data_IF_445916095159
#
_entry.id   IF_445916095159
#
_cell.length_a   1.000
_cell.length_b   1.000
_cell.length_c   1.000
_cell.angle_alpha   90.00
_cell.angle_beta   90.00
_cell.angle_gamma   90.00
#
_symmetry.space_group_name_H-M   'P 1'
#
loop_
_entity.id
_entity.type
_entity.pdbx_description
1 polymer ?
#
# COMPACT_ATOMS: atom_id res chain seq x y z
N UNK A 1 -0.87 0.64 8.57
CA UNK A 1 -2.29 1.27 9.26
C UNK A 1 -3.81 0.26 8.84
N UNK A 2 -3.46 -0.62 7.65
CA UNK A 2 -4.76 -1.39 7.93
C UNK A 2 -5.22 -2.63 8.57
N UNK A 3 -3.88 -2.91 9.55
CA UNK A 3 -4.08 -3.50 10.62
C UNK A 3 -4.98 -3.24 11.92
N UNK A 4 -4.28 -1.78 11.83
CA UNK A 4 -5.58 -0.57 12.85
C UNK A 4 -6.58 -0.67 12.81
N UNK A 5 -7.09 -0.21 11.53
CA UNK A 5 -8.37 0.42 10.95
C UNK A 5 -9.15 -1.05 11.09
N UNK A 6 -8.97 -2.16 10.68
CA UNK A 6 -9.05 -3.61 10.94
C UNK A 6 -9.33 -3.76 12.94
N UNK A 7 -8.76 -3.32 13.73
CA UNK A 7 -8.64 -3.48 15.14
C UNK A 7 -9.87 -2.59 15.58
N UNK A 8 -9.62 -0.89 14.83
CA UNK A 8 -11.27 -0.10 15.40
C UNK A 8 -12.39 -1.15 14.84
N UNK A 9 -12.57 -1.08 13.56
CA UNK A 9 -13.49 -1.59 13.12
C UNK A 9 -14.38 -3.10 14.17
N UNK A 10 -13.28 -3.72 14.56
CA UNK A 10 -13.74 -4.39 15.24
C UNK A 10 -14.26 -4.11 16.67
N UNK A 11 -13.68 -3.21 17.37
CA UNK A 11 -14.26 -2.13 18.31
C UNK A 11 -15.57 -2.16 18.14
N UNK A 12 -16.16 -1.44 17.26
CA UNK A 12 -17.12 -0.33 16.82
C UNK A 12 -18.22 -1.81 16.49
N UNK A 13 -17.93 -3.31 15.85
CA UNK A 13 -18.65 -4.10 15.82
C UNK A 13 -18.80 -4.77 17.18
N UNK A 14 -17.72 -4.47 18.43
CA UNK A 14 -18.42 -5.22 19.66
C UNK A 14 -19.38 -4.04 20.40
N UNK A 15 -18.99 -2.99 20.49
CA UNK A 15 -20.21 -1.80 20.36
C UNK A 15 -21.37 -2.34 19.94
N UNK A 16 -21.86 -2.52 18.71
CA UNK A 16 -22.90 -2.69 18.46
C UNK A 16 -23.67 -3.95 18.92
N UNK A 17 -22.82 -4.53 19.06
CA UNK A 17 -22.94 -6.54 19.53
C UNK A 17 -23.63 -5.98 21.51
N UNK A 18 -22.85 -5.71 21.43
CA UNK A 18 -23.24 -5.57 23.13
C UNK A 18 -24.34 -4.74 23.50
N UNK A 19 -24.26 -3.76 22.74
CA UNK A 19 -25.37 -2.53 22.87
C UNK A 19 -27.06 -3.30 22.15
N UNK A 20 -26.64 -3.90 21.32
CA UNK A 20 -28.07 -5.05 20.27
C UNK A 20 -28.37 -3.43 19.09
N UNK A 21 -27.11 -2.34 19.27
CA UNK A 21 -27.66 -1.39 18.50
C UNK A 21 -28.11 -2.07 16.57
N UNK A 22 -28.70 -1.10 15.69
CA UNK A 22 -28.80 -0.98 14.57
C UNK A 22 -29.23 0.16 13.86
N UNK A 23 -28.91 0.23 12.61
CA UNK A 23 -29.16 1.59 11.85
C UNK A 23 -30.87 1.65 11.72
N UNK A 24 -30.81 3.11 11.47
CA UNK A 24 -29.90 4.11 12.26
C UNK A 24 -29.95 4.17 13.62
N UNK A 25 -28.43 4.04 13.88
CA UNK A 25 -28.01 3.43 15.36
C UNK A 25 -28.61 4.82 16.28
N UNK A 26 -29.04 4.39 17.42
CA UNK A 26 -29.81 5.12 18.52
C UNK A 26 -27.81 5.93 19.38
N UNK A 27 -27.29 7.07 19.07
CA UNK A 27 -26.26 7.54 19.53
C UNK A 27 -26.48 7.95 20.52
N UNK A 28 -27.27 8.53 21.00
CA UNK A 28 -27.67 9.10 22.10
C UNK A 28 -28.29 8.39 23.61
N UNK A 29 -28.82 7.32 22.99
CA UNK A 29 -29.00 6.50 23.74
C UNK A 29 -28.26 5.42 24.30
N UNK A 30 -26.86 5.46 23.77
CA UNK A 30 -25.85 4.87 23.91
C UNK A 30 -24.97 5.43 24.76
N UNK A 31 -25.06 6.70 24.51
CA UNK A 31 -24.44 7.46 24.99
C UNK A 31 -25.01 7.82 26.80
N UNK A 32 -26.46 7.94 26.71
CA UNK A 32 -27.19 7.92 28.34
C UNK A 32 -26.79 6.48 28.87
N UNK A 33 -26.67 5.17 28.44
CA UNK A 33 -26.38 3.65 29.07
C UNK A 33 -24.81 3.88 29.07
N UNK A 34 -24.24 4.68 28.90
CA UNK A 34 -22.81 4.44 29.20
C UNK A 34 -22.40 5.81 30.18
N UNK A 35 -22.93 6.31 30.67
CA UNK A 35 -23.13 7.84 31.42
C UNK A 35 -22.28 8.92 30.78
N UNK A 36 -22.13 9.05 29.54
CA UNK A 36 -21.34 10.25 28.77
C UNK A 36 -22.61 11.10 29.20
N UNK A 37 -21.71 12.44 29.66
CA UNK A 37 -21.87 13.33 29.49
C UNK A 37 -22.09 14.40 27.94
N UNK A 38 -23.04 14.67 27.38
CA UNK A 38 -23.37 15.19 25.86
C UNK A 38 -23.44 16.69 25.99
N UNK A 39 -23.29 17.75 25.78
CA UNK A 39 -23.44 19.10 26.07
C UNK A 39 -23.30 19.42 24.31
N UNK A 40 -23.85 20.69 24.07
CA UNK A 40 -23.50 21.57 22.89
C UNK A 40 -23.30 22.75 23.51
N UNK A 41 -21.82 23.29 22.78
CA UNK A 41 -21.46 24.43 22.99
C UNK A 41 -21.18 25.27 21.65
N UNK A 42 -21.05 26.50 22.53
CA UNK A 42 -20.53 27.53 20.74
C UNK A 42 -18.98 27.26 20.54
N UNK A 43 -18.36 26.44 19.68
CA UNK A 43 -17.22 26.21 19.43
C UNK A 43 -16.83 27.08 18.27
N UNK A 44 -17.22 27.74 17.64
CA UNK A 44 -16.73 28.69 16.82
C UNK A 44 -17.17 27.95 15.56
N UNK A 45 -16.01 28.43 14.16
CA UNK A 45 -15.71 27.88 13.10
C UNK A 45 -14.87 27.10 12.95
N UNK A 46 -14.15 26.77 13.65
CA UNK A 46 -12.59 26.12 13.52
C UNK A 46 -13.57 24.35 14.38
N UNK A 47 -13.71 24.16 14.96
CA UNK A 47 -14.03 22.84 15.83
C UNK A 47 -15.45 22.77 15.19
N UNK A 48 -15.82 21.28 15.04
CA UNK A 48 -17.29 20.38 15.15
C UNK A 48 -17.17 19.77 16.44
N UNK A 49 -16.51 19.07 17.31
CA UNK A 49 -16.39 18.75 18.46
C UNK A 49 -15.51 18.47 19.40
N UNK A 50 -15.40 17.70 20.61
CA UNK A 50 -14.41 17.57 21.07
C UNK A 50 -15.01 16.08 22.37
N UNK A 51 -14.15 15.33 22.94
CA UNK A 51 -14.00 14.77 24.25
C UNK A 51 -13.51 15.03 25.29
N UNK A 52 -13.63 14.58 26.16
CA UNK A 52 -12.76 14.90 27.53
C UNK A 52 -12.75 13.52 28.42
N UNK A 53 -11.56 12.90 28.14
CA UNK A 53 -11.53 11.56 28.38
C UNK A 53 -10.90 11.20 29.89
N UNK A 54 -11.15 12.02 30.71
CA UNK A 54 -11.14 12.01 32.23
C UNK A 54 -11.80 11.53 32.74
N UNK A 55 -11.02 10.37 33.75
CA UNK A 55 -11.08 9.12 34.50
C UNK A 55 -11.82 8.80 35.06
N UNK A 56 -13.18 10.19 35.20
CA UNK A 56 -14.52 9.82 36.00
C UNK A 56 -15.72 10.66 35.49
N UNK A 57 -15.37 11.25 34.19
CA UNK A 57 -16.60 12.35 33.84
C UNK A 57 -16.28 12.10 32.72
N UNK A 58 -16.80 11.38 31.62
CA UNK A 58 -16.70 11.25 30.04
C UNK A 58 -17.34 12.08 29.65
N UNK A 59 -17.50 13.64 28.69
CA UNK A 59 -17.89 14.64 28.73
C UNK A 59 -17.59 14.70 26.67
N UNK A 60 -18.68 14.80 25.99
CA UNK A 60 -18.56 15.04 24.66
C UNK A 60 -18.99 16.09 24.41
N UNK A 61 -18.26 17.42 23.39
CA UNK A 61 -18.44 18.43 23.72
C UNK A 61 -19.28 18.65 21.84
N UNK A 62 -20.55 18.73 22.10
CA UNK A 62 -20.41 19.14 20.11
C UNK A 62 -20.69 20.59 19.64
N UNK A 63 -20.42 20.82 18.74
CA UNK A 63 -20.53 22.05 18.51
C UNK A 63 -21.59 22.76 17.94
N UNK A 64 -22.58 23.90 18.59
CA UNK A 64 -23.49 24.35 18.34
C UNK A 64 -24.10 24.89 17.36
N UNK A 65 -23.27 25.38 16.23
CA UNK A 65 -23.13 25.72 14.45
C UNK A 65 -23.80 24.71 13.95
N UNK A 66 -23.48 23.38 14.18
CA UNK A 66 -23.92 22.38 13.20
C UNK A 66 -25.40 22.12 13.11
N UNK A 67 -25.94 22.52 12.24
CA UNK A 67 -27.28 22.73 12.17
C UNK A 67 -27.75 21.25 11.37
N UNK A 68 -26.92 20.64 10.66
CA UNK A 68 -27.01 20.19 9.72
C UNK A 68 -27.30 18.20 10.27
N UNK A 69 -27.87 17.97 10.64
CA UNK A 69 -28.31 16.50 12.02
C UNK A 69 -27.15 15.46 11.21
N UNK A 70 -27.29 14.95 10.31
CA UNK A 70 -26.88 14.02 9.93
C UNK A 70 -24.48 14.40 9.97
N UNK A 71 -24.58 15.37 9.62
CA UNK A 71 -22.71 15.83 10.05
C UNK A 71 -22.78 15.99 11.76
N UNK A 72 -24.40 16.48 12.53
CA UNK A 72 -24.08 15.91 14.23
C UNK A 72 -23.67 14.83 14.46
N UNK A 73 -24.89 13.72 13.96
CA UNK A 73 -24.34 12.32 14.30
C UNK A 73 -22.78 11.96 13.77
N UNK A 74 -22.44 12.32 13.41
CA UNK A 74 -20.99 11.54 12.66
C UNK A 74 -19.60 12.43 13.70
N UNK A 75 -20.25 13.86 14.40
CA UNK A 75 -19.32 14.07 14.85
C UNK A 75 -19.69 13.62 16.00
N UNK A 76 -20.86 13.31 16.69
CA UNK A 76 -20.93 12.22 17.70
C UNK A 76 -19.77 11.00 17.79
N UNK A 77 -20.30 10.07 16.69
CA UNK A 77 -19.47 9.05 16.72
C UNK A 77 -18.24 9.03 16.62
N UNK A 78 -17.57 10.25 16.26
CA UNK A 78 -16.33 10.28 15.99
C UNK A 78 -15.47 10.22 17.30
N UNK A 79 -16.14 11.40 18.47
CA UNK A 79 -15.79 11.32 19.36
C UNK A 79 -16.36 10.66 20.60
N UNK A 80 -16.94 9.47 20.23
CA UNK A 80 -17.50 8.36 20.69
C UNK A 80 -16.16 7.11 20.07
N UNK A 81 -15.90 6.76 19.26
CA UNK A 81 -14.77 6.47 18.87
C UNK A 81 -13.15 7.04 19.64
N UNK A 82 -13.21 8.07 19.59
CA UNK A 82 -12.25 8.71 21.19
C UNK A 82 -11.88 7.97 22.10
N UNK A 83 -13.77 7.63 22.74
CA UNK A 83 -13.86 7.33 24.21
C UNK A 83 -13.78 5.99 23.79
N UNK A 84 -14.14 5.35 22.97
CA UNK A 84 -13.95 3.78 22.89
C UNK A 84 -12.51 2.80 22.29
N UNK A 85 -11.69 3.59 21.68
CA UNK A 85 -10.25 3.16 21.51
C UNK A 85 -9.33 3.45 22.52
N UNK A 86 -9.25 2.28 23.29
CA UNK A 86 -8.20 2.58 24.60
C UNK A 86 -6.76 2.96 24.25
N UNK A 87 -6.03 2.78 22.89
CA UNK A 87 -4.95 3.89 22.83
C UNK A 87 -5.20 5.03 22.42
N UNK A 88 -5.98 5.67 22.27
CA UNK A 88 -6.21 7.48 22.15
C UNK A 88 -6.10 8.16 23.53
N UNK A 89 -5.43 9.17 23.00
CA UNK A 89 -5.00 10.38 23.94
C UNK A 89 -5.70 10.88 24.49
N UNK A 90 -5.72 11.86 26.09
CA UNK A 90 -5.89 13.22 26.10
C UNK A 90 -5.91 14.15 25.12
N UNK A 91 -7.57 14.93 25.16
CA UNK A 91 -8.07 16.19 24.47
C UNK A 91 -7.76 16.54 23.01
N UNK A 92 -8.25 15.56 22.49
CA UNK A 92 -8.29 15.99 20.46
C UNK A 92 -9.49 16.87 20.20
N UNK A 93 -8.97 18.47 19.82
CA UNK A 93 -9.86 19.22 19.39
C UNK A 93 -9.94 19.04 17.92
N UNK A 94 -10.73 18.24 17.47
CA UNK A 94 -11.26 18.12 15.92
C UNK A 94 -11.59 19.00 15.04
N UNK A 95 -11.27 18.96 13.75
CA UNK A 95 -11.64 19.20 12.72
C UNK A 95 -11.74 18.21 11.77
N UNK A 96 -13.08 18.69 11.06
CA UNK A 96 -13.21 16.89 10.40
C UNK A 96 -12.73 17.39 8.72
N UNK A 97 -12.45 18.23 8.76
CA UNK A 97 -12.23 18.58 7.43
C UNK A 97 -10.39 19.17 7.01
N UNK A 98 -9.58 19.21 7.87
CA UNK A 98 -8.54 19.28 7.64
C UNK A 98 -7.04 18.16 7.86
N UNK A 99 -6.93 17.55 6.23
CA UNK A 99 -5.69 16.83 6.69
C UNK A 99 -4.17 17.23 6.33
N UNK A 100 -4.05 18.07 6.76
CA UNK A 100 -2.42 19.06 7.04
C UNK A 100 -2.16 19.37 7.73
N UNK A 101 -1.35 18.72 8.71
CA UNK A 101 -0.31 19.15 9.63
C UNK A 101 0.83 17.71 10.37
N UNK A 102 2.03 18.69 10.67
CA UNK A 102 2.87 17.77 11.07
C UNK A 102 2.67 17.01 12.18
N UNK A 103 1.70 16.03 12.63
CA UNK A 103 1.50 15.46 13.80
C UNK A 103 1.24 14.08 13.59
N UNK A 104 2.16 13.21 12.84
CA UNK A 104 1.51 11.59 12.62
C UNK A 104 0.93 11.35 13.86
N UNK A 105 1.20 10.89 15.11
CA UNK A 105 -0.11 10.35 16.11
C UNK A 105 -1.23 10.49 16.12
N UNK A 106 -1.59 12.17 15.81
CA UNK A 106 -2.89 12.63 16.31
C UNK A 106 -3.57 12.35 15.12
N UNK A 107 -2.73 12.77 13.85
CA UNK A 107 -3.24 12.39 12.05
C UNK A 107 -3.79 11.38 12.34
N UNK A 108 -2.93 9.79 12.61
CA UNK A 108 -3.18 8.98 12.96
C UNK A 108 -4.81 8.23 14.09
N UNK A 109 -4.92 8.98 14.99
CA UNK A 109 -6.04 8.92 16.04
C UNK A 109 -7.19 9.61 15.03
N UNK A 110 -7.12 10.79 14.49
CA UNK A 110 -8.38 11.44 14.08
C UNK A 110 -9.12 9.95 13.06
N UNK A 111 -7.55 10.00 11.85
CA UNK A 111 -8.28 8.92 11.13
C UNK A 111 -8.86 7.59 11.64
N UNK A 112 -8.66 6.98 12.70
CA UNK A 112 -9.07 5.76 13.59
C UNK A 112 -10.57 6.29 14.10
N UNK A 113 -10.85 7.41 14.79
CA UNK A 113 -12.25 7.49 15.09
C UNK A 113 -13.04 8.19 13.66
N UNK A 114 -12.58 7.97 12.48
CA UNK A 114 -13.18 8.58 11.52
C UNK A 114 -13.90 6.99 11.23
N UNK A 115 -12.92 5.70 11.19
CA UNK A 115 -13.24 4.76 11.09
C UNK A 115 -14.14 4.25 11.60
N UNK A 116 -13.98 4.08 13.09
CA UNK A 116 -14.94 3.54 14.14
C UNK A 116 -16.49 4.66 13.43
N UNK A 117 -16.65 6.09 13.60
CA UNK A 117 -17.64 6.73 13.31
C UNK A 117 -18.62 5.77 12.08
N UNK A 118 -17.73 5.63 11.05
CA UNK A 118 -18.23 4.96 9.69
C UNK A 118 -18.60 3.66 10.10
N UNK A 119 -17.92 2.47 10.71
CA UNK A 119 -18.73 1.10 11.45
C UNK A 119 -19.56 1.48 11.92
N UNK A 120 -19.66 2.23 13.30
CA UNK A 120 -20.94 2.26 14.27
C UNK A 120 -21.78 2.62 13.00
N UNK A 121 -22.15 3.63 12.77
CA UNK A 121 -22.89 3.90 11.54
C UNK A 121 -23.92 3.45 10.57
N UNK A 122 -22.70 2.85 10.13
CA UNK A 122 -22.82 2.02 8.94
C UNK A 122 -22.05 0.69 9.00
N UNK A 123 -22.69 -0.28 9.64
CA UNK A 123 -21.59 -1.55 10.03
C UNK A 123 -21.46 -2.02 8.26
N UNK A 124 -20.22 -2.82 8.59
CA UNK A 124 -20.03 -3.33 7.09
C UNK A 124 -20.65 -4.60 6.99
N UNK A 125 -21.40 -5.49 7.52
CA UNK A 125 -22.35 -6.15 7.35
C UNK A 125 -23.47 -5.88 6.76
N UNK A 126 -23.80 -5.10 7.29
CA UNK A 126 -25.27 -4.31 6.73
C UNK A 126 -25.03 -3.79 5.53
N UNK A 127 -24.27 -2.71 5.68
CA UNK A 127 -23.88 -2.13 4.07
C UNK A 127 -23.65 -3.60 2.75
N UNK A 128 -23.02 -4.37 2.91
CA UNK A 128 -22.66 -5.79 1.81
C UNK A 128 -24.33 -6.07 1.80
N UNK A 129 -24.82 -6.24 2.68
CA UNK A 129 -25.97 -6.77 2.64
C UNK A 129 -27.24 -5.80 1.92
N UNK A 130 -27.37 -4.88 2.20
CA UNK A 130 -27.76 -3.26 1.62
C UNK A 130 -27.20 -3.23 -0.01
N UNK A 131 -26.42 -3.36 -0.40
CA UNK A 131 -25.47 -3.52 -1.65
C UNK A 131 -26.06 -4.75 -2.37
N UNK A 132 -26.01 -6.00 -2.12
CA UNK A 132 -26.67 -7.19 -2.17
C UNK A 132 -27.92 -7.14 -2.88
N UNK A 133 -28.46 -6.42 -1.77
CA UNK A 133 -30.40 -6.66 -2.17
C UNK A 133 -30.34 -5.24 -3.18
N UNK A 134 -29.57 -4.52 -3.86
CA UNK A 134 -29.18 -3.52 -4.48
C UNK A 134 -28.22 -3.62 -5.73
N UNK A 135 -27.59 -5.19 -5.91
CA UNK A 135 -26.76 -5.26 -6.86
C UNK A 135 -26.94 -4.62 -8.27
N UNK A 136 -28.56 -4.42 -8.93
CA UNK A 136 -28.62 -4.22 -10.14
C UNK A 136 -29.14 -2.59 -10.02
N UNK A 137 -28.89 -1.58 -9.28
CA UNK A 137 -28.88 -0.36 -9.04
C UNK A 137 -27.79 -0.10 -9.34
N UNK A 138 -27.67 1.90 -9.58
CA UNK A 138 -26.21 2.77 -9.63
C UNK A 138 -26.06 2.69 -8.50
N UNK A 139 -24.89 3.08 -8.61
CA UNK A 139 -24.00 3.60 -7.14
C UNK A 139 -25.14 5.12 -6.73
N UNK A 140 -25.21 5.93 -6.97
CA UNK A 140 -25.84 6.78 -6.70
C UNK A 140 -26.84 6.69 -6.01
N UNK A 141 -28.01 4.97 -6.40
CA UNK A 141 -28.97 5.08 -6.01
C UNK A 141 -28.86 4.35 -4.44
N UNK A 142 -27.44 3.27 -4.37
CA UNK A 142 -27.29 2.90 -3.46
C UNK A 142 -26.64 3.96 -1.84
N UNK A 143 -25.72 4.93 -2.19
CA UNK A 143 -25.66 5.51 -1.61
C UNK A 143 -26.77 6.66 -1.08
N UNK A 144 -27.78 6.79 -1.95
CA UNK A 144 -28.73 7.44 -1.31
C UNK A 144 -29.71 6.44 -0.24
N UNK A 145 -30.15 5.68 -0.74
CA UNK A 145 -30.44 4.44 0.25
C UNK A 145 -29.98 4.51 1.30
N UNK A 146 -28.30 4.00 1.47
CA UNK A 146 -27.38 4.05 2.48
C UNK A 146 -27.61 4.91 3.59
N UNK A 147 -27.65 6.40 3.07
CA UNK A 147 -27.62 7.53 3.40
C UNK A 147 -29.24 8.14 4.30
N UNK A 148 -29.98 7.58 3.55
CA UNK A 148 -31.75 7.72 4.38
C UNK A 148 -32.00 6.77 5.79
N UNK A 149 -31.53 5.54 5.27
CA UNK A 149 -31.26 4.22 6.24
C UNK A 149 -30.90 4.63 7.69
N UNK A 150 -29.72 4.67 7.30
CA UNK A 150 -28.44 5.09 8.15
C UNK A 150 -28.69 6.43 9.09
N UNK A 151 -29.44 7.18 8.42
CA UNK A 151 -29.57 8.86 8.92
C UNK A 151 -28.21 9.52 8.91
N UNK A 152 -27.59 8.93 7.47
CA UNK A 152 -26.39 10.05 7.47
C UNK A 152 -25.37 10.78 6.70
N UNK A 153 -24.38 11.59 6.60
CA UNK A 153 -23.81 12.19 5.95
C UNK A 153 -23.50 11.67 4.29
N UNK A 154 -23.26 11.99 3.20
CA UNK A 154 -23.20 11.44 1.80
C UNK A 154 -21.54 10.87 2.49
N UNK A 155 -21.11 12.09 2.87
CA UNK A 155 -19.18 11.60 3.25
C UNK A 155 -18.95 10.41 4.30
N UNK A 156 -19.98 10.55 5.36
CA UNK A 156 -19.85 9.52 5.98
C UNK A 156 -20.16 8.11 4.93
N UNK A 157 -20.72 7.85 4.05
CA UNK A 157 -21.09 6.81 3.17
C UNK A 157 -20.12 6.16 2.71
N UNK A 158 -19.41 7.22 2.25
CA UNK A 158 -17.91 6.81 1.08
C UNK A 158 -17.04 6.36 1.98
N UNK A 159 -16.73 6.43 3.30
CA UNK A 159 -15.91 6.13 4.11
C UNK A 159 -16.43 4.59 4.16
N UNK A 160 -17.55 4.56 4.56
CA UNK A 160 -18.02 2.71 4.47
C UNK A 160 -18.07 1.94 2.95
N UNK A 161 -18.13 2.34 2.33
CA UNK A 161 -18.32 2.32 0.95
C UNK A 161 -16.72 1.95 0.22
N UNK A 162 -15.71 2.74 1.00
CA UNK A 162 -14.38 2.15 0.67
C UNK A 162 -13.85 0.73 1.48
N UNK A 163 -14.34 0.34 2.81
CA UNK A 163 -14.35 -0.49 3.38
C UNK A 163 -15.23 -2.25 3.05
N UNK A 164 -16.50 -1.45 1.85
CA UNK A 164 -17.30 -3.14 2.15
C UNK A 164 -17.09 -3.16 0.70
N UNK A 165 -16.67 -2.32 -0.76
CA UNK A 165 -17.03 -2.73 -1.79
C UNK A 165 -15.80 -2.78 -2.14
N UNK A 166 -15.94 -4.21 -3.23
CA UNK A 166 -14.61 -5.41 -3.70
C UNK A 166 -13.51 -4.33 -4.64
N UNK A 167 -12.32 -5.30 -4.37
CA UNK A 167 -11.06 -4.61 -4.60
C UNK A 167 -11.44 -4.27 -6.20
N UNK A 168 -10.79 -2.88 -6.64
CA UNK A 168 -10.85 -2.46 -8.07
C UNK A 168 -12.00 -1.82 -7.90
N UNK A 169 -12.56 -0.91 -6.85
CA UNK A 169 -13.29 0.08 -6.70
C UNK A 169 -12.47 1.55 -6.59
N UNK A 170 -13.04 2.57 -7.41
CA UNK A 170 -12.29 3.95 -6.91
C UNK A 170 -12.95 5.01 -6.99
N UNK A 171 -13.61 5.58 -6.00
CA UNK A 171 -14.41 6.85 -5.69
C UNK A 171 -13.85 7.84 -5.37
N UNK A 172 -13.80 9.17 -6.36
CA UNK A 172 -13.28 10.26 -6.38
C UNK A 172 -14.50 11.17 -6.35
N UNK A 173 -14.36 11.70 -5.33
CA UNK A 173 -15.59 13.36 -4.66
C UNK A 173 -15.22 14.22 -4.67
N UNK A 174 -15.31 15.07 -5.33
CA UNK A 174 -15.00 16.81 -5.75
C UNK A 174 -16.03 17.34 -4.98
N UNK A 175 -15.36 18.90 -4.84
CA UNK A 175 -16.44 19.99 -4.35
C UNK A 175 -15.60 21.21 -4.17
N UNK A 176 -16.74 22.33 -3.84
CA UNK A 176 -16.27 23.75 -4.29
C UNK A 176 -15.13 23.93 -3.05
N UNK A 177 -15.12 23.05 -2.29
CA UNK A 177 -14.44 23.75 -1.07
C UNK A 177 -13.28 23.04 -0.50
N UNK A 178 -12.99 21.70 -1.12
CA UNK A 178 -11.55 20.67 -1.28
C UNK A 178 -11.23 19.93 -2.25
N UNK A 179 -10.05 19.59 -1.90
CA UNK A 179 -9.26 18.95 -2.73
C UNK A 179 -10.12 17.88 -3.28
N UNK A 180 -10.10 16.79 -4.18
CA UNK A 180 -10.50 15.65 -4.91
C UNK A 180 -10.46 14.87 -3.86
N UNK A 181 -11.20 13.99 -3.03
CA UNK A 181 -11.23 13.32 -2.02
C UNK A 181 -11.39 11.54 -2.53
N UNK A 182 -10.05 10.80 -2.34
CA UNK A 182 -9.74 9.67 -3.31
C UNK A 182 -10.68 8.19 -2.42
N UNK A 183 -11.85 7.74 -2.26
CA UNK A 183 -11.80 6.61 -1.51
C UNK A 183 -11.32 5.23 -2.68
N UNK A 184 -10.30 4.33 -1.79
CA UNK A 184 -9.91 3.20 -2.94
C UNK A 184 -10.26 1.79 -2.01
N UNK A 185 -11.13 1.36 -2.36
CA UNK A 185 -11.49 -0.72 -1.81
C UNK A 185 -10.36 -1.61 -1.59
N UNK A 186 -9.47 -0.97 -2.33
CA UNK A 186 -8.40 -2.31 -1.67
C UNK A 186 -6.97 -1.17 -1.95
N UNK A 187 -6.20 -0.35 -1.32
CA UNK A 187 -5.16 0.60 -1.45
C UNK A 187 -3.75 -0.60 -1.76
N UNK A 188 -4.06 -1.66 -2.08
CA UNK A 188 -2.55 -2.15 -2.53
C UNK A 188 -2.70 -2.49 -3.66
N UNK A 189 -3.71 -1.79 -4.92
CA UNK A 189 -4.06 -1.67 -6.24
C UNK A 189 -2.90 -0.13 -6.67
N UNK A 190 -2.44 -0.76 -7.51
CA UNK A 190 -1.23 0.16 -8.21
C UNK A 190 -2.07 1.21 -9.57
N UNK A 191 -2.12 2.39 -9.17
CA UNK A 191 -3.21 3.67 -10.18
C UNK A 191 -2.03 4.71 -9.77
N UNK A 192 -0.43 4.76 -9.88
CA UNK A 192 0.38 5.39 -10.14
C UNK A 192 1.15 5.14 -11.40
N UNK A 193 1.30 5.76 -12.19
CA UNK A 193 2.32 5.70 -13.40
C UNK A 193 3.20 6.58 -14.01
N UNK A 194 4.78 6.77 -13.65
CA UNK A 194 5.61 7.15 -14.43
C UNK A 194 5.41 8.30 -15.34
N UNK A 195 5.89 9.42 -15.27
CA UNK A 195 5.34 10.22 -16.99
C UNK A 195 3.79 10.37 -17.34
N UNK A 196 2.89 9.78 -16.74
CA UNK A 196 1.52 10.14 -16.75
C UNK A 196 0.99 10.87 -16.09
N UNK A 197 -0.51 11.33 -16.46
CA UNK A 197 -1.31 11.83 -15.48
C UNK A 197 -1.79 11.10 -14.67
N UNK A 198 -2.23 10.68 -13.61
CA UNK A 198 -3.55 9.49 -12.82
C UNK A 198 -4.63 9.71 -13.70
N UNK A 199 -5.65 10.56 -14.11
CA UNK A 199 -6.71 10.29 -13.74
C UNK A 199 -6.87 9.52 -15.28
N UNK A 200 -6.18 10.39 -16.61
CA UNK A 200 -6.24 9.37 -17.76
C UNK A 200 -6.01 8.28 -17.49
N UNK A 201 -4.70 8.10 -16.79
CA UNK A 201 -4.23 6.23 -17.20
C UNK A 201 -5.94 5.21 -16.14
N UNK A 202 -6.06 6.52 -15.37
CA UNK A 202 -7.25 5.64 -14.71
C UNK A 202 -8.69 5.37 -15.84
N UNK A 203 -8.75 6.46 -16.48
CA UNK A 203 -10.01 6.28 -17.61
C UNK A 203 -9.39 5.14 -19.06
N UNK A 204 -8.54 4.86 -18.78
CA UNK A 204 -7.67 3.82 -19.90
C UNK A 204 -7.53 2.27 -19.63
N UNK A 205 -7.55 2.40 -17.91
CA UNK A 205 -7.40 1.13 -17.29
C UNK A 205 -8.53 0.83 -16.73
N UNK A 206 -9.98 1.58 -16.25
CA UNK A 206 -10.62 1.07 -16.12
C UNK A 206 -11.93 0.35 -16.84
N UNK A 207 -12.53 -0.80 -16.02
CA UNK A 207 -13.88 -1.00 -17.16
C UNK A 207 -14.75 -0.34 -17.20
N UNK A 208 -15.31 -0.06 -15.85
CA UNK A 208 -16.40 1.03 -16.10
C UNK A 208 -16.22 2.55 -15.39
N UNK A 209 -16.98 3.51 -15.89
CA UNK A 209 -16.69 4.78 -15.04
C UNK A 209 -18.26 5.29 -15.41
N UNK A 210 -18.21 5.66 -13.97
CA UNK A 210 -19.53 6.16 -14.05
C UNK A 210 -19.62 7.93 -12.86
N UNK A 211 -20.05 8.79 -13.61
CA UNK A 211 -19.94 10.32 -13.28
C UNK A 211 -21.66 10.80 -13.05
N UNK A 212 -21.73 11.43 -11.68
CA UNK A 212 -22.72 11.81 -11.16
C UNK A 212 -22.72 12.88 -10.03
N UNK A 213 -23.77 13.59 -9.81
CA UNK A 213 -24.06 14.64 -8.48
C UNK A 213 -24.61 14.01 -7.28
N UNK A 214 -24.37 14.19 -6.54
CA UNK A 214 -25.04 14.06 -4.86
C UNK A 214 -24.76 14.95 -4.43
N UNK A 215 -25.94 15.28 -3.54
CA UNK A 215 -25.91 16.45 -2.77
C UNK A 215 -25.07 18.10 -3.45
N UNK A 216 -23.87 18.23 -2.70
CA UNK A 216 -23.07 19.63 -2.95
C UNK A 216 -21.39 18.53 -3.50
N UNK A 217 -21.40 17.60 -4.27
CA UNK A 217 -20.60 16.39 -4.55
C UNK A 217 -20.69 16.40 -5.94
N UNK A 218 -19.83 16.22 -6.97
CA UNK A 218 -19.40 15.41 -7.52
C UNK A 218 -19.06 14.06 -7.64
N UNK A 219 -19.25 13.42 -8.02
CA UNK A 219 -18.61 11.69 -8.16
C UNK A 219 -18.29 11.34 -9.35
N UNK A 220 -17.27 10.72 -9.36
CA UNK A 220 -16.66 9.83 -10.56
C UNK A 220 -16.32 8.72 -9.55
N UNK A 221 -17.02 7.68 -10.17
CA UNK A 221 -16.55 5.88 -10.00
C UNK A 221 -15.91 5.46 -10.88
N UNK A 222 -14.77 4.94 -10.75
CA UNK A 222 -14.08 3.95 -11.65
C UNK A 222 -13.83 2.26 -11.11
N UNK A 223 -14.29 1.42 -11.94
CA UNK A 223 -14.24 -0.13 -11.85
C UNK A 223 -12.97 -0.53 -12.38
N UNK A 224 -12.54 -1.37 -11.94
CA UNK A 224 -10.75 -1.70 -12.29
C UNK A 224 -11.73 -3.47 -12.14
N UNK A 225 -10.46 -4.14 -12.65
CA UNK A 225 -10.72 -5.51 -12.37
C UNK A 225 -10.34 -5.69 -11.03
N UNK A 226 -11.28 -6.96 -10.64
CA UNK A 226 -10.98 -7.25 -9.53
C UNK A 226 -9.56 -7.83 -9.16
N UNK A 227 -8.75 -7.71 -7.28
CA UNK A 227 -8.19 -8.78 -7.19
C UNK A 227 -8.29 -9.91 -7.21
N UNK A 228 -7.02 -11.15 -7.46
CA UNK A 228 -7.16 -12.21 -7.49
C UNK A 228 -7.44 -12.63 -6.52
N UNK A 229 -7.92 -13.68 -5.92
CA UNK A 229 -7.84 -14.27 -4.08
C UNK A 229 -6.48 -15.32 -4.24
N UNK A 230 -6.09 -15.52 -3.06
CA UNK A 230 -4.86 -16.16 -2.25
C UNK A 230 -5.40 -17.52 -2.98
N UNK A 231 -6.77 -18.40 -2.93
CA UNK A 231 -6.86 -19.67 -3.20
C UNK A 231 -6.39 -19.79 -5.50
N UNK A 232 -6.91 -18.50 -5.48
CA UNK A 232 -6.37 -18.39 -7.08
C UNK A 232 -5.13 -18.67 -7.08
N UNK A 233 -4.79 -17.85 -6.55
CA UNK A 233 -2.60 -17.44 -6.92
C UNK A 233 -2.07 -18.81 -6.44
N UNK A 234 -2.41 -19.00 -5.31
CA UNK A 234 -1.97 -20.37 -4.85
C UNK A 234 -2.03 -21.73 -5.53
N UNK A 235 -3.36 -21.78 -6.69
CA UNK A 235 -3.93 -22.58 -7.82
C UNK A 235 -2.99 -22.09 -8.56
N UNK A 236 -2.97 -21.29 -9.28
CA UNK A 236 -2.51 -21.00 -10.69
C UNK A 236 -0.69 -20.93 -10.34
N UNK A 237 -0.10 -20.92 -9.55
CA UNK A 237 1.70 -20.88 -9.30
C UNK A 237 1.84 -22.14 -8.52
N UNK A 238 0.83 -23.20 -8.46
CA UNK A 238 1.26 -24.74 -7.99
C UNK A 238 0.93 -25.60 -9.33
N UNK A 239 0.28 -25.00 -10.77
CA UNK A 239 -0.08 -25.41 -11.65
C UNK A 239 0.19 -25.30 -12.42
N UNK A 240 0.86 -23.97 -12.97
CA UNK A 240 1.14 -23.33 -14.34
C UNK A 240 2.58 -24.09 -14.27
N UNK A 241 3.44 -24.00 -15.96
CA UNK A 241 4.43 -24.23 -16.03
C UNK A 241 5.58 -23.38 -15.62
N UNK A 242 4.93 -22.08 -15.84
CA UNK A 242 6.55 -21.16 -15.18
C UNK A 242 5.00 -19.79 -15.28
N UNK A 243 6.14 -18.52 -14.35
CA UNK A 243 5.48 -17.49 -13.76
C UNK A 243 4.30 -16.82 -14.72
N UNK A 244 4.53 -16.73 -16.18
CA UNK A 244 3.84 -15.97 -17.03
C UNK A 244 2.61 -16.76 -16.91
N UNK A 245 2.18 -18.06 -17.18
CA UNK A 245 1.61 -18.99 -17.82
C UNK A 245 0.42 -19.20 -16.02
N UNK A 246 1.18 -18.90 -15.52
CA UNK A 246 -0.09 -18.25 -13.74
C UNK A 246 -0.33 -17.16 -13.62
N UNK A 247 -0.18 -16.03 -14.15
CA UNK A 247 -0.57 -15.06 -14.51
C UNK A 247 -1.45 -14.80 -15.50
N UNK A 248 -1.47 -15.28 -16.41
CA UNK A 248 -2.35 -15.04 -17.54
C UNK A 248 -3.41 -16.31 -17.06
N UNK A 249 -2.98 -17.40 -15.81
CA UNK A 249 -4.69 -17.99 -15.43
C UNK A 249 -5.37 -17.47 -13.99
N UNK A 250 -4.91 -16.34 -13.76
CA UNK A 250 -4.96 -15.46 -12.73
C UNK A 250 -5.83 -13.87 -13.43
N UNK A 251 -5.32 -13.55 -14.04
CA UNK A 251 -5.15 -12.11 -14.83
C UNK A 251 -6.08 -11.98 -16.09
N UNK A 252 -5.53 -13.12 -16.62
CA UNK A 252 -6.27 -12.89 -18.10
C UNK A 252 -5.04 -12.56 -18.92
N UNK A 253 -5.85 -12.30 -20.57
CA UNK A 253 -5.22 -11.18 -21.47
C UNK A 253 -5.35 -9.46 -20.83
N UNK A 254 -5.88 -9.31 -19.41
CA UNK A 254 -6.16 -8.26 -19.64
C UNK A 254 -5.35 -7.14 -18.91
N UNK A 255 -4.72 -6.44 -20.00
CA UNK A 255 -3.63 -5.21 -19.29
C UNK A 255 -3.54 -4.69 -18.07
N UNK A 256 -4.90 -4.05 -17.86
CA UNK A 256 -5.65 -3.32 -16.99
C UNK A 256 -5.35 -4.52 -15.49
N UNK A 257 -5.75 -5.77 -15.59
CA UNK A 257 -5.50 -6.44 -14.43
C UNK A 257 -4.33 -6.66 -13.71
N UNK A 258 -2.74 -6.80 -14.99
CA UNK A 258 -1.84 -6.83 -14.87
C UNK A 258 -0.63 -5.51 -14.30
N UNK A 259 -1.36 -4.56 -14.75
CA UNK A 259 -1.14 -3.48 -14.00
C UNK A 259 -1.10 -2.77 -12.49
N UNK A 260 -2.59 -2.86 -12.37
CA UNK A 260 -3.35 -3.09 -11.14
C UNK A 260 -3.01 -3.87 -10.01
N UNK A 261 -2.59 -5.34 -10.21
CA UNK A 261 -2.71 -6.36 -9.33
C UNK A 261 -1.30 -7.22 -9.13
N UNK A 262 -0.14 -6.51 -10.45
CA UNK A 262 0.80 -7.29 -10.19
C UNK A 262 2.20 -7.52 -9.25
N UNK A 263 1.74 -6.11 -7.84
CA UNK A 263 2.25 -5.75 -7.20
C UNK A 263 1.93 -6.60 -5.50
N UNK A 264 0.36 -6.95 -6.13
CA UNK A 264 -0.21 -7.71 -4.53
C UNK A 264 0.51 -9.32 -5.35
N UNK A 265 0.19 -9.84 -6.18
CA UNK A 265 0.12 -11.14 -6.72
C UNK A 265 1.86 -11.63 -6.31
N UNK A 266 2.48 -10.53 -6.67
CA UNK A 266 3.95 -10.91 -6.70
C UNK A 266 4.74 -11.01 -4.77
N UNK A 267 4.10 -10.37 -4.08
CA UNK A 267 3.97 -10.46 -2.80
C UNK A 267 3.41 -11.37 -2.26
N UNK A 268 2.33 -12.76 -2.46
CA UNK A 268 1.93 -13.59 -2.04
C UNK A 268 2.62 -14.87 -2.88
N UNK A 269 3.76 -15.24 -3.90
CA UNK A 269 4.19 -16.28 -4.21
C UNK A 269 5.71 -16.30 -3.69
N UNK A 270 5.82 -18.00 -3.60
CA UNK A 270 6.96 -18.24 -2.82
C UNK A 270 8.65 -17.65 -3.72
N UNK A 271 8.50 -17.64 -5.04
CA UNK A 271 9.81 -17.07 -5.31
C UNK A 271 9.60 -15.73 -5.90
N UNK A 272 10.97 -14.68 -5.14
CA UNK A 272 10.76 -13.56 -5.43
C UNK A 272 11.07 -12.97 -6.70
N UNK A 273 9.86 -12.57 -7.26
CA UNK A 273 10.02 -12.00 -8.62
C UNK A 273 9.97 -10.31 -8.77
N UNK A 274 10.36 -9.58 -9.42
CA UNK A 274 10.53 -7.88 -9.79
C UNK A 274 9.74 -7.77 -11.00
N UNK A 275 8.96 -7.16 -11.51
CA UNK A 275 8.34 -6.97 -12.55
C UNK A 275 8.47 -5.15 -12.92
N UNK A 276 8.87 -4.98 -14.43
CA UNK A 276 8.94 -3.85 -14.84
C UNK A 276 8.05 -3.76 -15.88
N UNK A 277 7.49 -2.24 -16.14
CA UNK A 277 6.32 -2.44 -17.20
C UNK A 277 7.19 -0.96 -18.03
N UNK A 278 7.14 -1.06 -19.01
CA UNK A 278 7.44 -0.60 -20.13
C UNK A 278 6.72 0.01 -21.28
N UNK A 279 6.73 1.71 -21.36
CA UNK A 279 6.09 2.06 -22.50
C UNK A 279 7.29 2.13 -23.87
N UNK A 280 6.83 1.38 -24.81
CA UNK A 280 8.11 1.84 -26.00
C UNK A 280 9.43 0.85 -25.18
N UNK A 281 10.59 1.49 -24.56
CA UNK A 281 11.60 1.48 -23.71
C UNK A 281 11.71 2.23 -22.33
N UNK A 282 11.07 2.99 -22.16
CA UNK A 282 10.99 3.88 -21.06
C UNK A 282 10.39 2.95 -19.62
N UNK A 283 10.72 2.86 -18.54
CA UNK A 283 9.87 2.41 -17.74
C UNK A 283 9.34 2.99 -16.58
N UNK A 284 8.09 2.84 -16.82
CA UNK A 284 6.99 3.95 -16.33
C UNK A 284 6.32 2.89 -14.68
N UNK A 285 6.59 1.87 -14.47
CA UNK A 285 6.29 1.32 -13.14
C UNK A 285 7.11 -0.23 -12.86
N UNK A 286 7.23 0.06 -12.07
CA UNK A 286 8.39 -1.30 -10.96
C UNK A 286 7.52 -1.86 -10.37
N UNK A 287 7.32 -2.77 -10.15
CA UNK A 287 6.53 -3.81 -9.25
C UNK A 287 7.31 -4.74 -8.27
N UNK A 288 8.03 -4.42 -6.94
CA UNK A 288 8.58 -4.44 -5.91
C UNK A 288 8.04 -5.68 -5.15
N UNK A 289 8.76 -6.58 -4.65
CA UNK A 289 8.33 -7.60 -3.47
C UNK A 289 9.03 -7.32 -2.88
N UNK A 290 8.16 -6.92 -1.33
CA UNK A 290 8.98 -6.63 -0.23
C UNK A 290 10.19 -6.92 0.31
N UNK A 291 10.51 -8.47 0.36
CA UNK A 291 10.87 -8.94 0.75
C UNK A 291 12.56 -8.84 -0.49
N UNK A 292 12.43 -8.22 -1.93
CA UNK A 292 13.26 -8.32 -2.86
C UNK A 292 14.54 -7.41 -1.93
N UNK A 293 15.98 -8.22 -2.34
CA UNK A 293 17.11 -7.67 -2.30
C UNK A 293 17.45 -6.60 -3.60
N UNK A 294 16.85 -7.11 -5.00
CA UNK A 294 16.85 -6.33 -5.72
C UNK A 294 16.69 -4.69 -5.63
N UNK A 295 17.16 -3.64 -5.50
CA UNK A 295 17.12 -2.42 -6.15
C UNK A 295 17.29 -1.80 -7.20
N UNK A 296 17.80 -2.78 -8.39
CA UNK A 296 17.45 -1.95 -9.62
C UNK A 296 16.09 -1.21 -9.85
N UNK A 297 16.73 -0.07 -9.94
CA UNK A 297 15.87 1.24 -10.86
C UNK A 297 16.43 1.13 -12.46
N UNK A 298 15.55 0.09 -13.39
CA UNK A 298 16.08 0.57 -14.79
C UNK A 298 15.08 1.96 -15.38
N UNK A 299 15.25 2.37 -15.98
CA UNK A 299 14.65 3.48 -16.73
C UNK A 299 14.73 3.10 -18.34
N UNK A 300 15.39 2.27 -18.52
CA UNK A 300 15.58 1.78 -19.89
C UNK A 300 15.78 0.59 -19.94
N UNK A 301 14.36 -0.23 -21.28
CA UNK A 301 14.30 -1.44 -21.46
C UNK A 301 15.30 -2.04 -21.71
N UNK A 302 15.93 -2.39 -22.81
CA UNK A 302 16.97 -2.21 -23.23
C UNK A 302 18.69 -2.34 -22.21
N UNK A 303 18.91 -1.82 -21.28
CA UNK A 303 19.93 -1.63 -20.48
C UNK A 303 19.37 -2.84 -19.46
N UNK A 304 18.00 -2.96 -19.16
CA UNK A 304 18.09 -3.69 -18.16
C UNK A 304 18.11 -5.23 -18.82
N UNK A 305 17.27 -5.75 -20.01
CA UNK A 305 16.90 -6.82 -20.55
C UNK A 305 19.06 -7.47 -21.20
N UNK A 306 19.99 -6.20 -21.44
CA UNK A 306 21.51 -6.68 -21.47
C UNK A 306 21.93 -7.15 -19.77
N UNK A 307 22.04 -6.17 -18.71
CA UNK A 307 22.00 -7.05 -17.51
C UNK A 307 21.61 -7.90 -16.95
N UNK A 308 20.54 -8.40 -17.51
CA UNK A 308 19.57 -9.72 -17.23
C UNK A 308 20.04 -10.70 -18.23
N UNK A 309 20.64 -10.33 -19.42
CA UNK A 309 21.39 -11.40 -20.78
C UNK A 309 22.74 -11.56 -19.53
N UNK A 310 23.94 -10.33 -19.04
CA UNK A 310 25.27 -10.34 -18.61
C UNK A 310 25.25 -11.56 -17.63
N UNK A 311 24.29 -11.72 -16.61
CA UNK A 311 24.22 -12.28 -15.38
C UNK A 311 23.48 -13.29 -15.40
N UNK A 312 22.92 -13.79 -16.24
CA UNK A 312 21.91 -14.96 -16.67
C UNK A 312 20.81 -14.96 -15.66
N UNK A 313 20.20 -13.86 -16.06
CA UNK A 313 18.93 -13.80 -14.90
C UNK A 313 17.52 -14.75 -15.72
N UNK A 314 17.18 -15.23 -14.62
CA UNK A 314 16.07 -16.28 -15.17
C UNK A 314 14.90 -14.93 -15.51
N UNK A 315 14.41 -14.51 -16.78
CA UNK A 315 13.52 -13.38 -17.15
C UNK A 315 12.81 -13.84 -17.83
N UNK A 316 11.48 -13.19 -17.65
CA UNK A 316 10.20 -13.50 -19.20
C UNK A 316 9.54 -12.33 -19.36
N UNK A 317 8.94 -12.05 -20.51
CA UNK A 317 8.80 -11.03 -21.40
C UNK A 317 7.35 -10.83 -21.80
N UNK A 318 6.81 -9.94 -21.52
CA UNK A 318 4.85 -10.11 -21.84
C UNK A 318 5.02 -9.13 -22.90
N UNK A 319 4.36 -9.35 -23.67
CA UNK A 319 4.02 -8.13 -24.72
C UNK A 319 2.31 -7.96 -24.35
N UNK A 320 1.99 -6.65 -24.28
CA UNK A 320 0.52 -5.90 -24.79
C UNK A 320 0.05 -5.68 -25.63
N UNK A 321 0.83 -5.22 -26.64
CA UNK A 321 0.83 -4.59 -28.22
C UNK A 321 0.97 -3.12 -27.77
N UNK A 322 0.71 -2.56 -28.60
CA UNK A 322 0.99 -0.45 -28.91
C UNK A 322 2.35 -0.53 -28.06
N UNK A 323 3.55 -1.01 -28.05
CA UNK A 323 4.73 -1.19 -27.81
C UNK A 323 4.64 -0.90 -25.93
N UNK A 324 3.97 -1.79 -25.50
CA UNK A 324 3.49 -1.94 -23.75
C UNK A 324 4.19 -3.51 -24.03
N UNK A 325 5.07 -3.33 -22.51
CA UNK A 325 6.00 -4.82 -22.64
C UNK A 325 6.04 -4.63 -20.65
N UNK A 326 6.04 -6.00 -20.58
CA UNK A 326 6.55 -6.19 -18.95
C UNK A 326 7.52 -7.11 -19.00
N UNK A 327 8.49 -6.73 -18.04
CA UNK A 327 9.69 -8.08 -17.78
C UNK A 327 9.52 -8.26 -16.51
N UNK A 328 9.46 -9.71 -16.21
CA UNK A 328 9.60 -10.31 -14.86
C UNK A 328 10.49 -11.12 -14.81
N UNK A 329 11.62 -10.87 -13.82
CA UNK A 329 13.01 -11.08 -13.50
C UNK A 329 12.73 -12.32 -11.68
N UNK A 330 12.97 -13.33 -12.34
CA UNK A 330 13.15 -14.13 -10.69
C UNK A 330 14.51 -13.65 -10.34
N UNK A 331 14.48 -13.48 -9.13
CA UNK A 331 15.51 -12.74 -8.12
C UNK A 331 16.67 -14.04 -8.36
N UNK A 332 17.90 -13.73 -8.64
CA UNK A 332 18.79 -15.04 -8.32
C UNK A 332 18.86 -15.37 -6.64
N UNK A 333 19.01 -17.01 -6.01
CA UNK A 333 19.77 -16.88 -4.97
C UNK A 333 21.20 -16.85 -4.82
N UNK A 334 22.36 -16.90 -4.39
CA UNK A 334 23.38 -17.15 -4.48
C UNK A 334 23.74 -18.35 -2.77
N UNK A 335 24.29 -19.30 -2.93
CA UNK A 335 24.52 -19.92 -1.91
C UNK A 335 25.87 -20.42 -1.81
N UNK A 336 26.53 -20.45 -0.52
CA UNK A 336 28.29 -20.84 -0.61
C UNK A 336 28.63 -21.59 -1.03
N UNK A 337 29.21 -22.14 -1.82
CA UNK A 337 30.43 -23.81 -2.16
C UNK A 337 30.96 -23.51 -0.91
N UNK A 338 30.87 -24.97 -0.94
CA UNK A 338 31.81 -25.45 0.27
C UNK A 338 33.31 -25.67 0.49
N UNK A 339 33.80 -25.05 -1.28
CA UNK A 339 35.19 -25.44 -1.35
C UNK A 339 35.56 -23.89 -1.44
N UNK A 340 35.01 -22.81 -1.02
CA UNK A 340 35.64 -21.33 -0.79
C UNK A 340 36.71 -21.36 0.72
N UNK A 341 37.49 -20.89 0.39
CA UNK A 341 38.04 -20.78 1.88
C UNK A 341 38.21 -19.34 1.89
N UNK A 342 38.52 -18.92 3.26
CA UNK A 342 38.87 -17.29 3.81
C UNK A 342 39.90 -16.79 3.44
N UNK A 343 39.86 -15.63 3.35
CA UNK A 343 40.66 -14.30 3.11
C UNK A 343 41.17 -13.35 3.49
N UNK A 344 41.85 -12.73 3.71
CA UNK A 344 41.20 -11.14 4.18
C UNK A 344 40.73 -10.17 3.17
N UNK A 345 39.47 -9.94 2.73
CA UNK A 345 38.49 -9.13 1.75
C UNK A 345 39.47 -7.81 0.89
N UNK A 346 40.10 -7.39 2.42
CA UNK A 346 40.87 -6.00 1.85
C UNK A 346 41.88 -6.13 1.22
N UNK A 347 42.80 -7.11 1.20
CA UNK A 347 43.67 -7.76 0.29
C UNK A 347 42.96 -7.93 -1.29
N UNK A 348 42.20 -8.86 -1.06
CA UNK A 348 41.47 -9.19 -2.45
C UNK A 348 41.12 -8.55 -2.89
N UNK A 349 40.46 -7.28 -2.60
CA UNK A 349 39.74 -6.15 -3.38
C UNK A 349 40.79 -5.59 -3.95
N UNK A 350 41.87 -5.04 -3.22
CA UNK A 350 43.30 -5.01 -4.23
C UNK A 350 43.67 -5.83 -4.87
N UNK A 351 43.98 -6.71 -4.87
CA UNK A 351 44.30 -8.09 -5.95
C UNK A 351 43.50 -7.81 -7.16
N UNK A 352 41.86 -8.11 -7.71
CA UNK A 352 41.26 -8.07 -7.48
C UNK A 352 41.07 -6.85 -8.93
N UNK A 353 41.15 -5.82 -8.13
CA UNK A 353 41.36 -4.05 -9.16
C UNK A 353 42.69 -4.06 -9.96
N UNK A 354 43.76 -4.64 -8.96
CA UNK A 354 44.97 -4.62 -9.75
C UNK A 354 44.87 -5.68 -11.37
N UNK A 355 44.12 -6.81 -11.13
CA UNK A 355 44.63 -7.53 -12.18
C UNK A 355 43.43 -7.14 -13.17
N UNK A 356 42.36 -6.08 -12.66
CA UNK A 356 40.87 -5.71 -13.54
C UNK A 356 41.12 -4.88 -14.40
N UNK A 357 41.86 -3.73 -13.58
CA UNK A 357 41.88 -2.20 -14.43
C UNK A 357 43.65 -1.92 -14.65
N UNK A 358 43.75 -1.32 -15.98
CA UNK A 358 44.80 -0.71 -15.84
C UNK A 358 45.56 -0.08 -15.68
N UNK A 359 45.05 1.45 -15.19
CA UNK A 359 45.23 2.56 -14.92
C UNK A 359 44.35 3.15 -13.28
N UNK A 360 45.58 3.93 -12.23
CA UNK A 360 45.18 4.18 -11.11
C UNK A 360 43.86 4.86 -10.71
N UNK A 361 43.46 5.85 -11.73
CA UNK A 361 42.15 6.12 -11.89
C UNK A 361 41.07 5.38 -11.77
N UNK A 362 40.80 4.70 -12.52
CA UNK A 362 39.90 3.74 -12.61
C UNK A 362 39.93 2.89 -11.43
N UNK A 363 41.07 1.98 -11.18
CA UNK A 363 41.08 1.31 -9.65
C UNK A 363 40.65 2.24 -8.52
N UNK A 364 40.87 3.60 -8.87
CA UNK A 364 40.34 4.20 -7.42
C UNK A 364 38.43 4.08 -8.39
N UNK A 365 38.04 4.57 -8.86
CA UNK A 365 36.76 4.66 -9.42
C UNK A 365 36.13 3.43 -8.71
N UNK A 366 36.30 2.49 -9.11
CA UNK A 366 36.01 0.97 -8.85
C UNK A 366 36.05 0.40 -7.60
N UNK A 367 37.11 0.94 -6.92
CA UNK A 367 36.85 0.93 -5.87
C UNK A 367 36.07 1.40 -4.81
N UNK A 368 35.70 2.49 -4.72
CA UNK A 368 34.85 4.12 -3.99
C UNK A 368 33.33 3.15 -4.32
N UNK A 369 33.23 2.98 -5.85
CA UNK A 369 31.59 2.68 -6.30
C UNK A 369 31.83 0.95 -4.99
N UNK A 370 32.43 -0.13 -5.42
CA UNK A 370 32.16 -1.35 -4.83
C UNK A 370 32.20 -1.43 -3.14
N UNK A 371 33.10 -0.38 -2.61
CA UNK A 371 32.73 0.28 -1.23
C UNK A 371 31.59 0.81 -0.59
N UNK A 372 31.04 1.83 -1.29
CA UNK A 372 29.79 2.27 -1.42
C UNK A 372 28.62 1.69 -1.38
N UNK A 373 28.95 0.57 -2.34
CA UNK A 373 27.43 -0.63 -2.50
C UNK A 373 27.41 -1.33 -1.25
N UNK A 374 28.99 -1.68 -1.02
CA UNK A 374 28.71 -2.46 0.55
C UNK A 374 28.75 -2.42 1.76
N UNK A 375 28.97 -1.00 1.81
CA UNK A 375 28.65 0.42 3.02
C UNK A 375 27.05 0.38 3.23
N UNK A 376 26.28 0.81 2.13
CA UNK A 376 24.95 0.89 1.86
C UNK A 376 24.17 -0.28 1.82
N UNK A 377 24.91 -1.51 1.56
CA UNK A 377 23.86 -2.52 1.40
C UNK A 377 24.00 -3.46 3.01
N UNK A 378 25.15 -2.86 3.51
CA UNK A 378 25.19 -3.52 4.97
C UNK A 378 24.91 -2.49 6.09
N UNK A 379 24.87 -1.52 5.98
CA UNK A 379 24.40 -0.79 7.00
C UNK A 379 22.59 -0.47 7.49
N UNK A 380 22.89 -0.76 8.80
CA UNK A 380 21.39 -1.09 9.32
C UNK A 380 21.24 -2.41 9.76
N UNK A 381 21.92 -3.40 9.17
CA UNK A 381 21.68 -5.29 9.13
C UNK A 381 22.14 -5.93 9.96
N UNK A 382 22.56 -5.58 11.41
CA UNK A 382 23.18 -6.01 12.18
C UNK A 382 22.86 -7.71 12.92
N UNK A 383 21.67 -7.79 12.25
CA UNK A 383 21.68 -9.03 12.69
C UNK A 383 21.22 -10.55 11.41
N UNK A 384 21.81 -10.10 10.09
CA UNK A 384 21.77 -11.07 9.18
C UNK A 384 23.10 -12.34 9.35
N UNK A 385 23.04 -13.50 8.93
CA UNK A 385 23.71 -14.66 8.92
C UNK A 385 24.99 -14.18 7.83
N UNK A 386 25.84 -14.90 7.93
CA UNK A 386 26.81 -15.04 7.22
C UNK A 386 26.19 -15.43 5.86
N UNK A 387 25.44 -16.75 5.56
CA UNK A 387 24.39 -16.52 4.10
C UNK A 387 23.76 -15.60 3.51
N UNK A 388 22.90 -15.13 4.24
CA UNK A 388 22.46 -14.09 3.84
C UNK A 388 23.34 -13.00 3.34
N UNK A 389 24.30 -12.07 4.28
CA UNK A 389 25.28 -11.27 3.57
C UNK A 389 26.21 -11.64 2.39
N UNK A 390 26.49 -13.24 2.49
CA UNK A 390 26.48 -13.80 0.73
C UNK A 390 25.81 -13.37 -0.08
N UNK A 391 24.25 -13.54 0.13
CA UNK A 391 23.34 -13.32 -0.69
C UNK A 391 22.97 -12.01 -1.34
N UNK A 392 22.96 -11.16 0.01
CA UNK A 392 22.89 -10.05 -0.58
C UNK A 392 23.97 -9.46 -0.87
N UNK A 393 25.14 -9.48 -0.91
CA UNK A 393 26.67 -9.00 -1.86
C UNK A 393 26.52 -9.27 -2.77
N UNK A 394 26.35 -10.75 -3.25
CA UNK A 394 25.97 -11.23 -4.40
C UNK A 394 25.03 -10.52 -5.23
N UNK A 395 23.78 -9.86 -4.95
CA UNK A 395 22.73 -9.49 -5.71
C UNK A 395 23.03 -8.06 -6.07
N UNK A 396 24.00 -7.34 -4.53
CA UNK A 396 23.78 -6.19 -4.64
C UNK A 396 25.61 -5.79 -5.76
N UNK A 397 26.16 -6.35 -5.83
CA UNK A 397 27.32 -6.30 -6.72
C UNK A 397 27.19 -6.33 -8.41
N UNK A 398 26.34 -7.49 -8.46
CA UNK A 398 26.11 -7.50 -10.01
C UNK A 398 25.20 -6.70 -10.94
N UNK A 399 26.46 -5.94 -11.18
CA UNK A 399 26.19 -4.56 -11.81
C UNK A 399 26.78 -4.42 -13.11
N UNK A 400 26.71 -4.25 -14.26
CA UNK A 400 27.50 -3.74 -15.76
C UNK A 400 28.44 -2.58 -15.47
N UNK A 401 28.26 -1.72 -14.37
CA UNK A 401 29.04 -0.65 -14.34
C UNK A 401 30.51 -1.25 -13.51
N UNK A 402 30.45 -2.63 -12.58
CA UNK A 402 31.67 -3.37 -12.48
C UNK A 402 31.67 -4.55 -12.87
N UNK A 403 31.35 -4.94 -13.48
CA UNK A 403 31.28 -6.37 -14.27
C UNK A 403 32.58 -7.30 -14.57
N UNK A 404 33.85 -6.16 -14.53
CA UNK A 404 34.82 -6.79 -14.79
C UNK A 404 35.53 -7.56 -13.35
N UNK A 405 34.84 -6.56 -12.50
CA UNK A 405 35.10 -7.19 -10.70
C UNK A 405 34.61 -8.20 -10.11
N UNK A 406 32.83 -8.39 -10.71
CA UNK A 406 32.54 -9.61 -10.79
C UNK A 406 32.88 -10.86 -11.61
N UNK A 407 32.92 -10.59 -12.88
CA UNK A 407 33.64 -11.78 -13.79
C UNK A 407 35.07 -12.14 -12.94
N UNK A 408 35.69 -11.49 -12.19
CA UNK A 408 37.16 -11.98 -11.69
C UNK A 408 37.24 -13.19 -11.15
N UNK A 409 38.01 -14.14 -11.04
CA UNK A 409 37.93 -15.42 -10.45
C UNK A 409 38.20 -15.77 -8.74
N UNK A 410 38.33 -14.55 -8.50
CA UNK A 410 38.75 -14.43 -6.88
C UNK A 410 37.00 -13.89 -6.53
N UNK A 411 36.21 -13.41 -7.56
CA UNK A 411 35.29 -12.68 -6.69
C UNK A 411 34.57 -13.10 -5.49
N UNK A 412 34.18 -14.54 -5.95
CA UNK A 412 33.17 -15.06 -5.03
C UNK A 412 34.32 -15.50 -3.57
N UNK A 413 35.18 -16.10 -3.82
CA UNK A 413 36.25 -15.37 -2.33
C UNK A 413 36.24 -14.33 -1.75
N UNK A 414 36.19 -13.20 -2.32
CA UNK A 414 36.04 -12.16 -1.71
C UNK A 414 34.54 -11.75 -1.01
N UNK A 415 33.39 -12.21 -1.61
CA UNK A 415 31.86 -12.46 -1.16
C UNK A 415 32.10 -13.17 -0.22
N UNK A 416 32.48 -14.48 -0.02
CA UNK A 416 32.70 -14.96 0.93
C UNK A 416 33.33 -14.61 2.29
N UNK A 417 34.26 -14.13 2.32
CA UNK A 417 35.11 -13.52 3.15
C UNK A 417 34.46 -12.44 3.55
N UNK A 418 34.40 -11.70 2.48
CA UNK A 418 33.21 -10.28 3.36
C UNK A 418 32.06 -10.59 4.64
N UNK A 419 31.41 -11.60 3.81
CA UNK A 419 29.73 -12.24 4.60
C UNK A 419 30.87 -12.84 6.08
N UNK A 420 31.92 -13.22 5.99
CA UNK A 420 32.73 -13.89 7.07
C UNK A 420 33.17 -12.71 8.08
N UNK A 421 33.62 -11.55 8.10
CA UNK A 421 34.26 -10.87 8.42
C UNK A 421 33.49 -9.61 8.90
N UNK A 422 31.72 -9.90 8.42
CA UNK A 422 30.86 -9.20 9.28
C UNK A 422 29.93 -9.77 10.14
N UNK A 423 30.04 -11.21 9.85
CA UNK A 423 29.33 -11.93 11.12
C UNK A 423 30.37 -12.14 12.02
N UNK A 424 31.43 -11.83 12.60
CA UNK A 424 32.65 -11.32 13.68
C UNK A 424 32.00 -10.27 14.34
#
# INVERSE_FOLDING_TARGET
MENKEKQVRKIAQRVMTKYKLHPPVDMMGLIQEKGITCVEENLGTNADGYSDLKDSDLKIVLNSAIQYEPRKRFTLAHELGHIFISWHSDVTLCVTDNEYSEHNKLDIQEHEANVFASEILMPTEWVKEMLILNENRSLEYNIKQLCTIANTSIMACFYALENVMKSGNVIVVSGDMFFPKKFISDRRMALYFQGYDEYDVWDDLCLCKEEFDIGNYQVCHYVFPECPSMEQIETAFSTAKNVVSALELILGNNFSAWCCWMGVVLNQISHIYNAYLFAKNECVKHYKNEKSLMQLYYSDKLDLMNECKLFEYDFYEVNFGNDWTMVLIKEPCYVIDKKVSYSDSRLLIKEILSETYTDDKNIKKASYRINGIIGSALSHRETMTKEEIYNLLNIKLRRSDIAEFVFHRKFEKFIYSKSVEKGL
#
